data_IF_188732344387
#
_entry.id   IF_188732344387
#
_cell.length_a   1.000
_cell.length_b   1.000
_cell.length_c   1.000
_cell.angle_alpha   90.00
_cell.angle_beta   90.00
_cell.angle_gamma   90.00
#
_symmetry.space_group_name_H-M   'P 1'
#
loop_
_entity.id
_entity.type
_entity.pdbx_description
1 polymer ?
#
# COMPACT_ATOMS: atom_id res chain seq x y z
N UNK A 1 19.29 18.21 -17.66
CA UNK A 1 18.61 19.28 -16.66
C UNK A 1 16.64 18.65 -17.53
N UNK A 2 16.23 17.42 -17.69
CA UNK A 2 15.26 17.23 -18.80
C UNK A 2 13.52 17.29 -17.83
N UNK A 3 12.90 18.39 -18.49
CA UNK A 3 11.32 18.73 -18.11
C UNK A 3 11.00 17.60 -17.19
N UNK A 4 10.15 18.12 -16.31
CA UNK A 4 9.41 17.32 -15.04
C UNK A 4 8.11 17.89 -15.30
N UNK A 5 7.31 17.59 -16.72
CA UNK A 5 6.20 18.13 -17.01
C UNK A 5 5.62 16.84 -17.88
N UNK A 6 5.08 16.03 -17.60
CA UNK A 6 3.87 15.55 -17.81
C UNK A 6 2.73 15.70 -17.05
N UNK A 7 1.67 16.08 -17.33
CA UNK A 7 0.38 16.56 -16.82
C UNK A 7 0.13 14.85 -16.27
N UNK A 8 0.48 14.57 -14.81
CA UNK A 8 -0.17 13.14 -14.56
C UNK A 8 -1.09 13.66 -13.74
N UNK A 9 -2.35 12.88 -14.96
CA UNK A 9 -3.86 12.91 -13.81
C UNK A 9 -3.54 11.34 -12.98
N UNK A 10 -3.96 11.96 -11.67
CA UNK A 10 -3.61 11.39 -10.33
C UNK A 10 -4.94 10.62 -10.42
N UNK A 11 -5.25 11.02 -11.34
CA UNK A 11 -6.85 10.04 -11.15
C UNK A 11 -6.76 8.57 -12.01
N UNK A 12 -5.99 9.17 -13.08
CA UNK A 12 -5.86 7.86 -14.16
C UNK A 12 -5.07 6.44 -13.56
N UNK A 13 -3.89 7.31 -12.43
CA UNK A 13 -3.09 6.19 -11.91
C UNK A 13 -3.36 5.79 -10.92
N UNK A 14 -3.83 4.65 -10.43
CA UNK A 14 -4.03 4.41 -8.43
C UNK A 14 -3.11 4.15 -7.89
N UNK A 15 -2.73 5.04 -7.36
CA UNK A 15 -1.98 5.28 -6.27
C UNK A 15 -1.83 4.58 -5.36
N UNK A 16 -2.87 4.05 -4.95
CA UNK A 16 -3.72 2.93 -3.88
C UNK A 16 -2.56 1.66 -4.24
N UNK A 17 -2.51 1.60 -5.64
CA UNK A 17 -2.35 0.12 -5.99
C UNK A 17 -0.35 0.04 -6.16
N UNK A 18 -0.21 0.81 -6.12
CA UNK A 18 1.90 1.46 -6.05
C UNK A 18 1.59 1.26 -4.47
N UNK A 19 1.12 1.99 -3.29
CA UNK A 19 1.66 1.65 -2.10
C UNK A 19 1.31 0.69 -1.72
N UNK A 20 -0.01 -0.50 -2.03
CA UNK A 20 -0.46 -1.73 -1.67
C UNK A 20 1.10 -2.44 -1.87
N UNK A 21 1.34 -2.46 -3.46
CA UNK A 21 2.60 -3.21 -3.42
C UNK A 21 3.58 -2.77 -2.44
N UNK A 22 4.01 -1.21 -2.39
CA UNK A 22 4.98 -1.12 -1.25
C UNK A 22 4.92 -1.62 0.19
N UNK A 23 3.55 -1.98 0.24
CA UNK A 23 3.09 -2.69 1.39
C UNK A 23 3.78 -4.47 1.19
N UNK A 24 2.64 -5.04 -0.21
CA UNK A 24 3.01 -6.03 0.29
C UNK A 24 4.60 -6.80 0.06
N UNK A 25 5.42 -6.14 -0.98
CA UNK A 25 6.86 -6.65 -1.25
C UNK A 25 7.45 -6.33 0.40
N UNK A 26 7.66 -5.23 1.32
CA UNK A 26 7.68 -5.26 2.89
C UNK A 26 7.40 -6.31 3.95
N UNK A 27 6.40 -7.63 3.23
CA UNK A 27 5.94 -8.75 4.31
C UNK A 27 6.73 -9.47 4.02
N UNK A 28 6.94 -10.39 5.15
CA UNK A 28 7.61 -11.40 5.32
C UNK A 28 7.43 -12.81 4.23
N UNK A 29 8.29 -12.96 4.37
CA UNK A 29 8.11 -14.37 2.86
C UNK A 29 7.15 -15.38 3.48
N UNK A 30 7.01 -15.53 5.01
CA UNK A 30 6.34 -16.35 4.87
C UNK A 30 4.65 -15.96 5.37
N UNK A 31 4.35 -14.40 5.03
CA UNK A 31 3.17 -14.08 5.04
C UNK A 31 2.32 -14.67 3.43
N UNK A 32 1.27 -15.12 4.07
CA UNK A 32 0.50 -15.40 2.75
C UNK A 32 0.21 -14.25 1.70
N UNK A 33 0.45 -12.65 1.48
CA UNK A 33 -0.17 -12.35 0.73
C UNK A 33 1.52 -11.79 0.11
N UNK A 34 2.54 -11.86 1.16
CA UNK A 34 4.04 -12.44 -0.32
C UNK A 34 3.98 -13.59 -0.78
N UNK A 35 4.11 -14.89 -0.14
CA UNK A 35 3.56 -16.12 -0.83
C UNK A 35 2.33 -15.96 -2.21
N UNK A 36 1.39 -15.21 -1.89
CA UNK A 36 0.52 -15.38 -3.11
C UNK A 36 0.75 -13.89 -3.96
N UNK A 37 1.77 -13.43 -3.72
CA UNK A 37 2.26 -12.23 -4.76
C UNK A 37 3.65 -13.26 -5.69
N UNK A 38 4.68 -14.02 -4.92
CA UNK A 38 5.17 -14.46 -5.31
C UNK A 38 4.43 -15.75 -6.69
N UNK A 39 3.34 -16.15 -5.78
CA UNK A 39 2.89 -17.34 -6.89
C UNK A 39 2.71 -17.23 -8.58
N UNK A 40 3.56 -17.93 -9.23
CA UNK A 40 3.66 -17.97 -10.58
C UNK A 40 2.36 -19.31 -10.30
N UNK A 41 1.01 -19.45 -11.15
CA UNK A 41 0.34 -20.27 -11.40
C UNK A 41 1.31 -20.72 -13.04
N UNK A 42 1.35 -22.30 -12.97
CA UNK A 42 1.48 -22.81 -14.12
C UNK A 42 0.53 -23.89 -14.91
N UNK A 43 0.60 -23.59 -16.02
CA UNK A 43 -0.66 -23.92 -16.89
C UNK A 43 -1.14 -22.83 -17.92
N UNK A 44 -2.31 -23.10 -18.75
CA UNK A 44 -2.65 -22.09 -19.75
C UNK A 44 -3.82 -21.86 -18.79
N UNK A 45 -3.56 -20.16 -18.94
CA UNK A 45 -4.92 -19.46 -18.30
C UNK A 45 -6.17 -19.57 -19.29
N UNK A 46 -7.28 -19.51 -18.60
CA UNK A 46 -8.41 -19.54 -19.23
C UNK A 46 -8.76 -18.54 -20.49
N UNK A 47 -9.00 -18.37 -21.92
CA UNK A 47 -8.85 -17.33 -22.89
C UNK A 47 -9.62 -16.54 -22.79
N UNK A 48 -11.09 -16.42 -21.35
CA UNK A 48 -11.50 -15.28 -21.17
C UNK A 48 -10.90 -14.47 -20.24
N UNK A 49 -10.13 -14.61 -19.38
CA UNK A 49 -9.57 -13.69 -18.22
C UNK A 49 -8.64 -12.50 -18.73
N UNK A 50 -8.70 -11.34 -18.25
CA UNK A 50 -7.36 -10.41 -18.61
C UNK A 50 -6.24 -10.80 -18.56
N UNK A 51 -5.38 -11.19 -19.72
CA UNK A 51 -4.06 -11.49 -19.40
C UNK A 51 -2.94 -10.67 -18.54
N UNK A 52 -3.51 -9.60 -18.20
CA UNK A 52 -2.87 -8.88 -17.15
C UNK A 52 -2.99 -9.13 -15.57
N UNK A 53 -1.99 -9.69 -14.96
CA UNK A 53 -2.13 -9.53 -13.33
C UNK A 53 -1.97 -8.13 -13.02
N UNK A 54 -2.38 -7.76 -11.58
CA UNK A 54 -2.59 -7.08 -11.28
C UNK A 54 -1.21 -6.26 -11.10
N UNK A 55 0.14 -7.08 -10.63
CA UNK A 55 1.10 -6.76 -10.55
C UNK A 55 2.04 -6.21 -12.15
N UNK A 56 1.71 -6.93 -12.96
CA UNK A 56 1.92 -6.01 -14.40
C UNK A 56 1.02 -4.40 -14.67
N UNK A 57 0.37 -4.16 -13.81
CA UNK A 57 -0.26 -3.08 -14.19
C UNK A 57 -0.14 -2.05 -13.15
N UNK A 58 0.90 -2.46 -11.66
CA UNK A 58 1.16 -1.81 -10.90
C UNK A 58 2.44 -1.34 -11.68
N UNK A 59 3.04 -2.53 -11.96
CA UNK A 59 4.83 -1.99 -12.77
C UNK A 59 4.46 -1.31 -13.68
N UNK A 60 3.71 -1.33 -14.77
CA UNK A 60 3.56 -0.32 -16.05
C UNK A 60 3.10 1.50 -15.09
N UNK A 61 2.22 1.41 -14.04
CA UNK A 61 1.82 2.48 -13.66
C UNK A 61 3.83 3.23 -13.04
N UNK A 62 4.01 2.09 -12.50
CA UNK A 62 5.04 2.83 -11.36
C UNK A 62 6.27 2.90 -12.40
N UNK A 63 6.37 2.53 -13.60
CA UNK A 63 7.18 3.01 -15.04
C UNK A 63 7.11 4.43 -15.60
N UNK A 64 5.55 4.21 -15.69
CA UNK A 64 4.79 6.03 -15.99
C UNK A 64 5.53 6.83 -15.12
N UNK A 65 4.96 6.72 -13.58
CA UNK A 65 5.90 7.86 -13.08
C UNK A 65 6.85 7.56 -12.61
N UNK A 66 8.13 6.98 -13.11
CA UNK A 66 9.55 6.82 -12.67
C UNK A 66 9.79 6.59 -11.48
N UNK A 67 8.72 5.88 -10.94
CA UNK A 67 8.79 5.28 -9.52
C UNK A 67 9.15 3.90 -9.07
N UNK A 68 10.25 3.83 -8.09
CA UNK A 68 10.90 2.74 -7.77
C UNK A 68 10.21 2.15 -6.45
N UNK A 69 10.04 0.76 -6.55
CA UNK A 69 9.54 -0.01 -5.70
C UNK A 69 9.95 0.56 -4.12
N UNK A 70 11.35 0.56 -4.07
CA UNK A 70 11.73 1.47 -2.57
C UNK A 70 11.02 2.40 -2.15
N UNK A 71 10.80 3.42 -3.08
CA UNK A 71 10.35 4.81 -2.80
C UNK A 71 8.60 4.38 -2.28
N UNK A 72 8.03 3.49 -3.14
CA UNK A 72 7.10 2.64 -3.02
C UNK A 72 6.68 2.25 -1.63
N UNK A 73 7.31 1.25 -1.14
CA UNK A 73 7.66 1.08 0.22
C UNK A 73 7.68 2.29 1.45
N UNK A 74 8.66 3.18 1.29
CA UNK A 74 8.84 4.64 1.62
C UNK A 74 7.68 4.93 2.54
N UNK A 75 7.21 5.85 0.89
CA UNK A 75 5.61 6.21 1.24
C UNK A 75 4.33 5.35 1.80
N UNK A 76 4.22 3.83 1.51
CA UNK A 76 3.25 3.03 2.59
C UNK A 76 3.69 3.35 3.99
N UNK A 77 5.08 3.36 4.63
CA UNK A 77 5.52 3.28 5.60
C UNK A 77 4.87 4.65 6.62
N UNK A 78 5.18 5.63 5.69
CA UNK A 78 4.88 7.16 6.07
C UNK A 78 3.40 7.17 6.70
N UNK A 79 2.67 6.25 5.29
CA UNK A 79 1.37 6.56 5.61
C UNK A 79 0.76 5.86 6.82
N UNK A 80 1.21 4.29 7.33
CA UNK A 80 0.65 3.55 8.10
C UNK A 80 1.24 4.00 9.38
N UNK A 81 2.16 5.01 9.66
CA UNK A 81 2.76 5.60 10.69
C UNK A 81 2.04 6.75 10.70
N UNK A 82 1.22 7.84 9.71
CA UNK A 82 0.26 8.76 9.89
C UNK A 82 -0.80 8.06 10.54
N UNK A 83 -1.42 7.12 9.80
CA UNK A 83 -2.73 6.67 10.67
C UNK A 83 -2.50 6.00 11.73
N UNK A 84 -1.35 5.41 11.97
CA UNK A 84 -1.17 5.52 13.58
C UNK A 84 -0.95 6.31 14.45
N UNK A 85 -0.17 7.39 14.01
CA UNK A 85 -0.10 8.50 15.13
C UNK A 85 -1.44 9.68 14.92
N UNK A 86 -2.54 9.39 13.78
CA UNK A 86 -3.92 9.72 14.11
C UNK A 86 -4.44 9.51 15.04
N UNK A 87 -4.37 7.74 14.77
CA UNK A 87 -5.25 6.80 15.54
C UNK A 87 -5.19 7.15 17.16
N UNK A 88 -3.65 6.85 17.48
CA UNK A 88 -3.57 7.51 18.78
C UNK A 88 -3.64 8.79 19.20
N UNK A 89 -3.54 9.94 18.11
CA UNK A 89 -3.95 10.71 18.48
C UNK A 89 -5.65 11.39 19.10
N UNK A 90 -6.33 10.40 18.28
CA UNK A 90 -7.81 10.50 18.41
C UNK A 90 -8.22 9.54 19.46
N UNK A 91 -7.57 8.57 19.56
CA UNK A 91 -8.09 7.69 21.12
C UNK A 91 -8.07 7.84 22.23
N UNK A 92 -6.16 8.37 22.36
CA UNK A 92 -6.07 9.20 23.78
C UNK A 92 -6.63 10.83 24.10
N UNK A 93 -7.04 11.33 22.98
CA UNK A 93 -7.87 12.69 23.42
C UNK A 93 -9.16 12.65 23.84
N UNK A 94 -9.39 11.47 23.28
CA UNK A 94 -11.16 10.84 23.64
C UNK A 94 -11.53 11.24 25.14
N UNK A 95 -12.70 11.96 26.17
CA UNK A 95 -12.82 12.09 27.15
C UNK A 95 -13.65 10.48 27.58
N UNK A 96 -14.15 9.95 26.97
CA UNK A 96 -14.47 8.71 27.38
C UNK A 96 -13.44 7.35 28.13
N UNK A 97 -11.78 7.57 27.60
CA UNK A 97 -10.83 7.25 27.75
C UNK A 97 -10.77 7.39 29.16
N UNK A 98 -10.79 8.54 29.75
CA UNK A 98 -10.54 9.10 30.66
C UNK A 98 -11.43 8.99 32.03
N UNK A 99 -12.42 8.89 31.25
CA UNK A 99 -13.19 8.07 32.62
C UNK A 99 -13.57 6.92 32.79
N UNK A 100 -12.86 6.30 31.88
CA UNK A 100 -12.52 4.07 31.82
C UNK A 100 -11.48 4.16 33.06
N UNK A 101 -10.70 4.98 33.12
CA UNK A 101 -9.14 4.79 33.60
C UNK A 101 -9.67 5.74 34.94
N UNK A 102 -10.57 6.59 35.22
CA UNK A 102 -10.48 7.20 36.47
C UNK A 102 -11.93 5.88 37.28
N UNK A 103 -12.12 4.78 36.53
CA UNK A 103 -13.18 4.14 37.44
C UNK A 103 -12.27 2.62 37.44
N UNK A 104 -10.89 2.49 37.03
CA UNK A 104 -10.61 1.08 37.44
C UNK A 104 -9.83 1.25 38.70
N UNK A 105 -10.32 -0.31 39.27
CA UNK A 105 -9.96 -0.19 40.90
C UNK A 105 -8.48 -0.50 40.90
N UNK A 106 -7.98 0.25 41.64
CA UNK A 106 -6.52 0.04 42.40
C UNK A 106 -6.35 -1.56 42.53
#
# INVERSE_FOLDING_TARGET
MSMINKNINWDILDFRDILWAGHVVRRDEESHLKQAWLFKPEGRRPRDNPKKSWWDQVQSDMEEINLTIEEAQVRWRLISIIFLLYFFYYFFTQPRFLVILKNFPK
#
